data_IF_459368271266
#
_entry.id   IF_459368271266
#
_cell.length_a   1.000
_cell.length_b   1.000
_cell.length_c   1.000
_cell.angle_alpha   90.00
_cell.angle_beta   90.00
_cell.angle_gamma   90.00
#
_symmetry.space_group_name_H-M   'P 1'
#
loop_
_entity.id
_entity.type
_entity.pdbx_description
1 polymer ?
#
# COMPACT_ATOMS: atom_id res chain seq x y z
N UNK A 1 -11.00 -8.24 -10.35
CA UNK A 1 -10.66 -6.67 -11.34
C UNK A 1 -11.31 -5.47 -10.67
N UNK A 2 -10.71 -4.53 -10.12
CA UNK A 2 -11.20 -3.49 -9.61
C UNK A 2 -10.56 -2.34 -10.08
N UNK A 3 -11.84 -2.07 -11.34
CA UNK A 3 -11.83 -1.00 -12.45
C UNK A 3 -11.29 0.13 -11.73
N UNK A 4 -10.56 0.80 -12.40
CA UNK A 4 -9.55 2.11 -11.81
C UNK A 4 -9.25 2.52 -10.56
N UNK A 5 -8.65 1.19 -9.80
CA UNK A 5 -7.97 1.00 -8.56
C UNK A 5 -6.40 0.56 -8.86
N UNK A 6 -6.22 0.36 -9.96
CA UNK A 6 -4.98 -0.29 -10.25
C UNK A 6 -4.01 0.86 -10.02
N UNK A 7 -3.70 2.10 -9.90
CA UNK A 7 -2.95 2.69 -9.08
C UNK A 7 -2.91 3.04 -7.87
N UNK A 8 -3.82 2.77 -7.11
CA UNK A 8 -4.08 2.82 -5.16
C UNK A 8 -3.55 1.39 -5.25
N UNK A 9 -3.37 -0.07 -5.90
CA UNK A 9 -3.19 -1.24 -5.83
C UNK A 9 -1.54 -1.29 -5.59
N UNK A 10 -1.21 -0.34 -6.64
CA UNK A 10 0.22 0.01 -7.14
C UNK A 10 0.88 0.85 -5.66
N UNK A 11 -0.03 1.77 -5.41
CA UNK A 11 0.90 2.60 -4.53
C UNK A 11 0.98 1.71 -3.13
N UNK A 12 -0.48 0.83 -2.80
CA UNK A 12 -0.50 -0.05 -1.49
C UNK A 12 0.71 -0.99 -1.59
N UNK A 13 0.95 -1.64 -2.69
CA UNK A 13 2.10 -2.54 -2.76
C UNK A 13 3.60 -1.72 -2.62
N UNK A 14 4.12 -0.73 -3.44
CA UNK A 14 5.37 0.08 -2.81
C UNK A 14 5.48 0.48 -1.50
N UNK A 15 4.44 0.71 -0.81
CA UNK A 15 4.48 0.86 0.71
C UNK A 15 4.20 -0.11 1.49
N UNK A 16 4.22 -1.68 1.22
CA UNK A 16 4.06 -2.81 1.91
C UNK A 16 4.99 -3.50 1.59
N UNK A 17 5.02 -3.68 0.18
CA UNK A 17 6.01 -4.79 -0.37
C UNK A 17 7.67 -4.49 -0.12
N UNK A 18 7.29 -3.38 -0.89
CA UNK A 18 9.31 -2.35 -0.74
C UNK A 18 9.96 -2.48 0.90
N UNK A 19 9.23 -2.10 1.58
CA UNK A 19 10.01 -2.58 2.79
C UNK A 19 10.55 -4.04 3.24
N UNK A 20 8.78 -4.67 3.25
CA UNK A 20 9.54 -6.21 2.86
C UNK A 20 10.77 -6.70 1.85
N UNK A 21 10.77 -6.57 0.77
CA UNK A 21 11.38 -7.04 -0.29
C UNK A 21 13.06 -6.22 0.04
N UNK A 22 13.03 -5.32 0.47
CA UNK A 22 14.06 -4.18 0.54
C UNK A 22 14.10 -3.41 1.27
N UNK A 23 14.69 -4.16 2.99
CA UNK A 23 14.67 -3.22 4.04
C UNK A 23 15.64 -2.62 3.89
N UNK A 24 17.07 -2.84 3.05
CA UNK A 24 18.41 -1.98 3.35
C UNK A 24 18.33 -0.93 2.68
N UNK A 25 16.74 -0.82 2.05
CA UNK A 25 16.80 1.02 1.32
C UNK A 25 16.20 1.48 2.51
N UNK A 26 15.83 0.95 3.38
CA UNK A 26 14.86 2.30 4.19
C UNK A 26 16.15 2.51 5.13
N UNK A 27 17.27 1.57 5.47
CA UNK A 27 18.38 1.59 6.29
C UNK A 27 19.39 2.26 5.92
N UNK A 28 19.97 2.22 4.61
CA UNK A 28 20.99 3.45 3.78
C UNK A 28 19.93 4.46 3.89
N UNK A 29 19.30 4.73 3.50
CA UNK A 29 17.78 5.94 3.64
C UNK A 29 18.20 6.80 5.15
N UNK A 30 18.17 6.62 5.90
CA UNK A 30 17.68 6.23 7.72
C UNK A 30 16.78 6.46 7.64
N UNK A 31 15.72 6.32 7.25
CA UNK A 31 14.32 6.29 6.91
C UNK A 31 13.34 4.73 7.94
N UNK A 32 12.65 5.55 8.23
CA UNK A 32 11.65 4.07 8.83
C UNK A 32 10.60 3.39 8.31
N UNK A 33 10.55 2.25 7.91
CA UNK A 33 9.66 1.90 7.02
C UNK A 33 8.01 2.52 7.74
N UNK A 34 7.09 2.54 6.68
CA UNK A 34 6.07 2.96 6.82
C UNK A 34 5.21 1.29 7.50
N UNK A 35 4.44 1.85 8.73
CA UNK A 35 3.81 1.04 9.64
C UNK A 35 2.40 0.46 9.27
N UNK A 36 1.89 1.02 8.55
CA UNK A 36 0.54 0.07 7.57
C UNK A 36 0.10 1.31 6.99
N UNK A 37 -1.36 1.33 6.32
CA UNK A 37 -1.80 1.66 5.41
C UNK A 37 -3.22 1.90 5.71
N UNK A 38 -3.94 3.16 5.81
CA UNK A 38 -5.37 3.70 5.96
C UNK A 38 -5.78 3.45 4.76
N UNK A 39 -6.96 2.88 4.53
CA UNK A 39 -7.83 3.23 3.55
C UNK A 39 -9.50 4.07 4.18
N UNK A 40 -8.90 5.10 3.19
CA UNK A 40 -10.48 6.07 3.20
C UNK A 40 -11.10 6.72 1.66
N UNK A 41 -12.36 6.44 2.43
CA UNK A 41 -13.49 7.21 0.93
C UNK A 41 -14.77 6.78 1.34
N UNK A 42 -15.82 7.51 0.88
CA UNK A 42 -17.18 7.76 0.98
C UNK A 42 -17.64 5.51 0.43
N UNK A 43 -18.53 5.45 0.95
CA UNK A 43 -18.94 4.28 0.65
C UNK A 43 -19.24 3.96 -0.78
N UNK A 44 -18.91 2.56 -0.78
CA UNK A 44 -19.26 2.23 -2.38
C UNK A 44 -18.05 1.82 -3.26
N UNK A 45 -16.71 2.51 -2.65
CA UNK A 45 -15.45 2.89 -3.34
C UNK A 45 -14.45 1.27 -3.41
N UNK A 46 -15.02 0.04 -3.03
CA UNK A 46 -13.95 -1.04 -3.09
C UNK A 46 -12.89 -1.06 -1.91
N UNK A 47 -12.91 -0.37 -1.15
CA UNK A 47 -12.40 -0.10 0.16
C UNK A 47 -11.87 -1.60 0.87
N UNK A 48 -12.75 -2.11 1.31
CA UNK A 48 -13.24 -3.48 1.53
C UNK A 48 -12.52 -5.05 1.01
N UNK A 49 -13.29 -4.35 -0.47
CA UNK A 49 -12.72 -5.46 -1.15
C UNK A 49 -11.18 -5.30 -1.70
N UNK A 50 -10.08 -4.09 -1.96
CA UNK A 50 -9.34 -4.16 -1.45
C UNK A 50 -8.48 -4.55 -0.37
N UNK A 51 -8.74 -4.76 1.08
CA UNK A 51 -8.13 -4.73 2.11
C UNK A 51 -8.12 -6.66 2.08
N UNK A 52 -9.34 -7.31 1.48
CA UNK A 52 -9.06 -8.77 1.54
C UNK A 52 -8.34 -9.59 0.40
N UNK A 53 -7.73 -8.57 -1.20
CA UNK A 53 -7.42 -9.05 -2.32
C UNK A 53 -5.89 -8.72 -1.89
#
# INVERSE_FOLDING_TARGET
DLGGMDEVVKNIRQLVEYPLIRPELYSHLGVDPPRGVLLRGPPGTGKTHLANA
#
